data_IF_590732589371
#
_entry.id   IF_590732589371
#
_cell.length_a   1.000
_cell.length_b   1.000
_cell.length_c   1.000
_cell.angle_alpha   90.00
_cell.angle_beta   90.00
_cell.angle_gamma   90.00
#
_symmetry.space_group_name_H-M   'P 1'
#
loop_
_entity.id
_entity.type
_entity.pdbx_description
1 polymer ?
#
# COMPACT_ATOMS: atom_id res chain seq x y z
N UNK A 1 -20.61 -2.66 13.93
CA UNK A 1 -19.59 -3.88 13.34
C UNK A 1 -18.28 -3.75 12.56
N UNK A 2 -17.28 -4.86 12.78
CA UNK A 2 -16.02 -4.09 12.91
C UNK A 2 -15.37 -3.22 13.62
N UNK A 3 -15.77 -2.63 14.60
CA UNK A 3 -15.57 -1.63 15.81
C UNK A 3 -13.85 -1.31 15.56
N UNK A 4 -12.81 -2.48 15.45
CA UNK A 4 -11.65 -2.47 15.92
C UNK A 4 -11.03 -2.20 14.44
N UNK A 5 -11.52 -2.65 13.52
CA UNK A 5 -11.29 -2.45 11.84
C UNK A 5 -11.65 -0.95 11.87
N UNK A 6 -13.03 -0.71 12.13
CA UNK A 6 -12.95 1.03 11.70
C UNK A 6 -12.17 2.04 12.30
N UNK A 7 -11.27 1.86 13.68
CA UNK A 7 -10.60 2.51 14.23
C UNK A 7 -9.06 2.00 13.78
N UNK A 8 -9.22 1.19 12.98
CA UNK A 8 -7.74 0.57 13.00
C UNK A 8 -6.90 1.38 11.19
N UNK A 9 -8.68 1.40 10.64
CA UNK A 9 -9.17 2.18 9.61
C UNK A 9 -8.51 3.76 9.20
N UNK A 10 -9.41 4.29 10.52
CA UNK A 10 -9.30 5.91 10.73
C UNK A 10 -7.91 6.32 11.10
N UNK A 11 -7.38 5.48 12.41
CA UNK A 11 -6.02 5.56 12.62
C UNK A 11 -4.90 5.63 11.39
N UNK A 12 -5.02 4.67 10.98
CA UNK A 12 -3.78 4.56 9.57
C UNK A 12 -4.47 5.74 8.29
N UNK A 13 -5.46 6.49 8.48
CA UNK A 13 -5.77 7.50 7.36
C UNK A 13 -5.19 8.78 8.20
N UNK A 14 -5.23 8.94 8.99
CA UNK A 14 -4.35 9.95 10.27
C UNK A 14 -3.06 9.79 9.77
N UNK A 15 -2.47 8.90 10.07
CA UNK A 15 -0.96 8.78 10.01
C UNK A 15 -0.67 8.59 8.76
N UNK A 16 -1.25 8.43 7.12
CA UNK A 16 -0.93 8.56 6.38
C UNK A 16 -0.66 10.14 5.83
N UNK A 17 -1.56 10.78 6.67
CA UNK A 17 -1.81 12.15 6.66
C UNK A 17 -0.45 13.08 7.21
N UNK A 18 -0.61 12.63 8.22
CA UNK A 18 1.01 12.77 8.90
C UNK A 18 1.95 12.66 8.72
N UNK A 19 2.13 11.57 7.79
CA UNK A 19 3.58 11.53 7.31
C UNK A 19 3.83 12.31 6.18
N UNK A 20 2.47 12.81 4.85
CA UNK A 20 2.68 13.22 4.38
C UNK A 20 2.35 12.33 2.66
N UNK A 21 1.55 11.23 2.82
CA UNK A 21 1.80 10.70 1.93
C UNK A 21 0.75 11.01 1.30
N UNK A 22 -0.12 11.51 1.89
CA UNK A 22 -2.05 12.00 0.87
C UNK A 22 -1.97 13.62 1.37
N UNK A 23 -2.61 13.84 0.23
CA UNK A 23 -2.72 15.31 0.40
C UNK A 23 -5.06 15.70 0.06
N UNK A 24 -5.37 15.57 1.17
CA UNK A 24 -6.76 16.42 1.27
C UNK A 24 -7.75 14.92 1.32
N UNK A 25 -8.12 14.59 0.52
CA UNK A 25 -8.87 13.54 0.16
C UNK A 25 -8.63 12.33 -0.41
N UNK A 26 -7.32 12.83 -1.08
CA UNK A 26 -6.48 11.57 -1.86
C UNK A 26 -5.95 10.41 -1.31
N UNK A 27 -5.95 9.22 -1.85
CA UNK A 27 -5.56 8.16 -0.88
C UNK A 27 -6.91 7.45 0.03
N UNK A 28 -6.90 6.29 0.08
CA UNK A 28 -7.57 5.39 0.90
C UNK A 28 -7.17 4.61 1.43
N UNK A 29 -8.50 3.91 2.74
CA UNK A 29 -7.22 2.42 3.18
C UNK A 29 -8.72 1.73 3.67
N UNK A 30 -8.53 0.22 3.30
CA UNK A 30 -9.41 -0.77 3.99
C UNK A 30 -8.74 -1.37 4.85
N UNK A 31 -9.23 -2.22 5.59
CA UNK A 31 -8.93 -3.60 6.63
C UNK A 31 -10.45 -4.47 6.49
N UNK A 32 -10.06 -5.96 5.71
CA UNK A 32 -10.80 -7.18 5.79
C UNK A 32 -10.88 -8.20 6.93
N UNK A 33 -12.21 -8.47 7.26
CA UNK A 33 -12.18 -9.54 8.50
C UNK A 33 -13.84 -10.11 8.22
N UNK A 34 -13.36 -11.54 8.33
CA UNK A 34 -14.48 -12.39 7.91
C UNK A 34 -15.45 -12.54 7.03
N UNK A 35 -15.34 -11.86 5.69
CA UNK A 35 -15.85 -11.77 4.36
C UNK A 35 -16.51 -10.06 4.37
N UNK A 36 -15.67 -8.97 5.68
CA UNK A 36 -16.58 -7.78 5.69
C UNK A 36 -15.17 -6.94 5.19
N UNK A 37 -15.58 -5.74 4.83
CA UNK A 37 -14.16 -4.99 4.29
C UNK A 37 -14.54 -3.77 5.01
N UNK A 38 -14.07 -2.67 6.32
CA UNK A 38 -13.93 -1.41 6.71
C UNK A 38 -13.25 -0.95 5.75
N UNK A 39 -13.64 0.28 5.25
CA UNK A 39 -13.60 1.27 4.34
C UNK A 39 -13.15 2.89 4.22
N UNK A 40 -12.26 3.37 4.27
CA UNK A 40 -12.42 4.72 4.22
C UNK A 40 -13.39 5.84 3.29
N UNK A 41 -14.40 6.41 3.75
CA UNK A 41 -15.56 6.98 2.81
C UNK A 41 -14.82 7.72 1.63
N UNK A 42 -15.66 7.73 0.44
CA UNK A 42 -15.32 8.91 -1.01
C UNK A 42 -15.25 10.27 -0.39
N UNK A 43 -13.93 11.01 -1.12
CA UNK A 43 -14.01 12.39 -0.53
C UNK A 43 -13.51 12.77 1.06
N UNK A 44 -13.61 11.74 1.86
CA UNK A 44 -13.13 11.67 3.15
C UNK A 44 -11.18 12.87 3.14
N UNK A 45 -11.41 13.61 4.28
CA UNK A 45 -9.81 13.90 4.43
C UNK A 45 -9.41 13.71 5.34
N UNK A 46 -8.64 12.56 5.11
CA UNK A 46 -7.97 11.40 5.67
C UNK A 46 -7.33 12.29 7.16
N UNK A 47 -6.90 13.57 7.30
CA UNK A 47 -6.25 13.92 8.58
C UNK A 47 -7.23 13.74 9.60
N UNK A 48 -8.36 13.97 9.18
CA UNK A 48 -9.24 13.60 10.05
C UNK A 48 -10.56 12.59 10.22
N UNK A 49 -10.03 11.64 9.43
CA UNK A 49 -11.10 10.51 9.63
C UNK A 49 -11.43 9.92 11.51
N UNK A 50 -12.84 9.45 10.97
CA UNK A 50 -13.27 8.95 12.37
C UNK A 50 -13.57 7.43 11.86
N UNK A 51 -13.52 7.00 13.13
CA UNK A 51 -14.12 5.47 13.38
C UNK A 51 -15.84 5.45 12.67
N UNK A 52 -16.49 6.65 12.98
CA UNK A 52 -17.68 6.81 12.44
C UNK A 52 -18.04 7.13 10.84
N UNK A 53 -16.83 7.33 10.56
CA UNK A 53 -17.21 7.96 8.73
C UNK A 53 -16.87 6.93 7.97
N UNK A 54 -16.05 5.12 8.83
CA UNK A 54 -15.76 4.46 7.87
C UNK A 54 -17.32 3.77 7.35
N UNK A 55 -17.50 3.22 6.42
CA UNK A 55 -18.02 2.11 5.78
C UNK A 55 -17.88 0.96 5.90
N UNK A 56 -18.92 0.39 5.58
CA UNK A 56 -18.64 -1.88 5.16
C UNK A 56 -19.14 -1.94 4.63
N UNK A 57 -18.75 -2.76 3.67
CA UNK A 57 -18.93 -3.62 2.58
C UNK A 57 -18.88 -5.02 2.57
N UNK A 58 -19.69 -5.80 1.74
CA UNK A 58 -18.78 -7.48 1.45
C UNK A 58 -18.08 -7.15 0.02
N UNK A 59 -17.54 -8.91 -0.10
CA UNK A 59 -16.76 -9.01 -1.04
C UNK A 59 -17.11 -8.20 -2.36
N UNK A 60 -18.56 -8.51 -2.30
CA UNK A 60 -19.19 -8.23 -3.71
C UNK A 60 -19.30 -6.70 -4.11
N UNK A 61 -18.91 -5.81 -2.87
CA UNK A 61 -19.03 -4.07 -2.60
C UNK A 61 -20.37 -3.40 -2.57
N UNK A 62 -21.20 -4.52 -1.93
CA UNK A 62 -22.28 -4.00 -1.59
C UNK A 62 -22.18 -3.31 0.12
N UNK A 63 -22.85 -1.95 0.11
CA UNK A 63 -22.40 -1.36 1.80
C UNK A 63 -23.70 -2.19 2.94
N UNK A 64 -22.77 -2.89 3.45
CA UNK A 64 -23.85 -3.34 4.92
C UNK A 64 -23.84 -2.54 6.23
N UNK A 65 -22.77 -1.51 6.37
CA UNK A 65 -23.07 -0.65 7.32
C UNK A 65 -22.26 0.36 7.19
N UNK A 66 -22.61 1.76 7.72
CA UNK A 66 -22.11 3.14 8.06
C UNK A 66 -23.02 3.86 6.79
N UNK A 67 -22.66 5.24 7.29
CA UNK A 67 -24.06 6.51 6.24
C UNK A 67 -23.39 7.07 5.17
N UNK A 68 -22.01 6.84 5.03
CA UNK A 68 -21.01 7.25 3.70
C UNK A 68 -20.67 6.80 2.98
N UNK A 69 -20.76 6.91 1.57
CA UNK A 69 -20.59 5.77 0.99
C UNK A 69 -19.21 5.70 0.61
N UNK A 70 -18.81 4.37 0.22
CA UNK A 70 -17.13 3.76 0.66
C UNK A 70 -16.45 4.57 -0.59
N UNK A 71 -15.03 4.66 -0.85
CA UNK A 71 -14.68 4.95 -2.03
C UNK A 71 -14.80 4.91 -2.98
N UNK A 72 -14.70 5.67 -4.07
CA UNK A 72 -14.52 5.49 -5.58
C UNK A 72 -13.75 4.69 -5.82
N UNK A 73 -12.51 4.29 -5.12
CA UNK A 73 -11.94 3.14 -5.82
C UNK A 73 -11.77 1.91 -4.89
N UNK A 74 -13.37 1.75 -4.88
CA UNK A 74 -13.53 0.52 -4.20
C UNK A 74 -12.79 -0.99 -5.08
N UNK A 75 -13.32 -0.85 -6.34
CA UNK A 75 -12.51 -2.40 -7.11
C UNK A 75 -11.37 -2.62 -6.48
N UNK A 76 -10.32 -1.39 -7.01
CA UNK A 76 -8.86 -1.70 -6.65
C UNK A 76 -8.75 -2.47 -5.11
N UNK A 77 -9.69 -2.05 -4.22
CA UNK A 77 -9.79 -2.53 -2.63
C UNK A 77 -10.19 -4.04 -2.86
N UNK A 78 -10.93 -4.43 -3.43
CA UNK A 78 -11.86 -5.71 -3.34
C UNK A 78 -11.15 -6.29 -4.40
N UNK A 79 -10.69 -6.30 -5.56
CA UNK A 79 -9.67 -6.60 -6.34
C UNK A 79 -8.49 -7.31 -5.46
N UNK A 80 -7.94 -6.63 -4.70
CA UNK A 80 -6.61 -6.63 -3.83
C UNK A 80 -6.99 -8.23 -3.06
N UNK A 81 -8.04 -8.16 -2.25
CA UNK A 81 -8.44 -8.79 -1.07
C UNK A 81 -8.71 -10.36 -2.10
N UNK A 82 -9.51 -10.06 -2.94
CA UNK A 82 -9.98 -11.51 -4.24
C UNK A 82 -9.07 -12.15 -4.45
N UNK A 83 -7.68 -11.39 -4.84
CA UNK A 83 -6.98 -11.45 -5.84
C UNK A 83 -5.50 -12.37 -5.29
N UNK A 84 -5.07 -11.92 -3.91
CA UNK A 84 -4.67 -11.82 -3.04
C UNK A 84 -4.55 -12.52 -1.65
N UNK A 85 -5.93 -12.50 -1.46
CA UNK A 85 -6.14 -12.57 -0.03
C UNK A 85 -5.56 -11.52 0.99
N UNK A 86 -5.37 -10.23 0.91
CA UNK A 86 -4.86 -9.53 1.71
C UNK A 86 -5.88 -9.20 2.60
N UNK A 87 -5.20 -8.89 3.85
CA UNK A 87 -5.68 -8.35 5.38
C UNK A 87 -6.26 -7.09 5.14
N UNK A 88 -5.02 -6.28 4.15
CA UNK A 88 -5.67 -4.66 4.50
C UNK A 88 -5.05 -4.01 3.22
N UNK A 89 -5.61 -3.19 2.86
CA UNK A 89 -5.03 -2.18 1.46
C UNK A 89 -4.61 -0.96 1.73
N UNK A 90 -3.37 0.01 1.52
CA UNK A 90 -3.40 1.00 1.29
C UNK A 90 -2.87 1.85 0.48
N UNK A 91 -3.83 2.75 -0.01
CA UNK A 91 -3.92 3.56 -1.39
C UNK A 91 -3.43 5.24 -0.99
N UNK A 92 -2.24 5.84 -1.70
CA UNK A 92 -1.65 6.90 -1.33
C UNK A 92 -1.25 7.27 -2.24
N UNK A 93 -0.95 9.09 -2.33
CA UNK A 93 -0.53 10.05 -3.50
C UNK A 93 0.59 10.52 -2.90
N UNK A 94 1.54 9.42 -2.57
CA UNK A 94 2.90 9.59 -1.93
C UNK A 94 4.06 10.33 -2.56
N UNK A 95 4.56 11.97 -2.36
CA UNK A 95 4.67 12.40 -3.35
C UNK A 95 5.96 11.98 -4.23
N UNK A 96 6.98 11.06 -3.74
CA UNK A 96 8.37 10.91 -4.26
C UNK A 96 7.95 9.62 -5.24
N UNK A 97 6.80 8.90 -4.52
CA UNK A 97 6.93 7.59 -5.42
C UNK A 97 5.73 7.94 -6.22
N UNK A 98 4.93 8.70 -6.34
CA UNK A 98 4.24 9.39 -7.69
C UNK A 98 4.92 9.81 -8.33
N UNK A 99 6.25 11.32 -8.06
CA UNK A 99 6.60 11.60 -9.20
C UNK A 99 7.65 10.30 -9.93
N UNK A 100 8.03 9.30 -9.64
CA UNK A 100 8.62 8.54 -10.09
C UNK A 100 8.17 7.59 -11.17
N UNK A 101 6.60 7.45 -10.52
CA UNK A 101 5.43 6.89 -11.22
C UNK A 101 5.42 7.31 -12.62
N UNK A 102 5.92 8.70 -12.99
CA UNK A 102 5.69 9.69 -13.95
C UNK A 102 6.73 9.47 -14.84
N UNK A 103 8.04 8.61 -14.93
CA UNK A 103 8.80 8.42 -15.57
C UNK A 103 9.31 7.12 -15.65
N UNK A 104 9.08 6.28 -14.74
CA UNK A 104 9.63 5.26 -14.78
C UNK A 104 8.66 4.18 -14.69
N UNK A 105 9.33 2.68 -15.38
CA UNK A 105 8.00 1.62 -15.74
C UNK A 105 8.47 0.67 -14.46
N UNK A 106 9.13 0.75 -13.83
CA UNK A 106 9.29 -0.06 -12.63
C UNK A 106 10.61 0.81 -11.32
N UNK A 107 10.21 1.04 -10.59
CA UNK A 107 10.85 1.19 -8.79
C UNK A 107 12.27 0.16 -8.80
N UNK A 108 13.55 0.16 -9.35
CA UNK A 108 14.45 -0.92 -9.29
C UNK A 108 14.77 -1.04 -7.97
N UNK A 109 15.60 -2.36 -7.22
CA UNK A 109 15.88 -2.66 -5.63
C UNK A 109 17.29 -1.57 -5.22
N UNK A 110 16.93 -0.44 -4.53
CA UNK A 110 18.23 0.04 -4.32
C UNK A 110 18.64 -0.10 -3.25
N UNK A 111 17.98 -1.21 -2.22
CA UNK A 111 17.93 -1.21 -0.96
C UNK A 111 17.58 -2.18 -0.50
N UNK A 112 17.96 -3.20 0.23
CA UNK A 112 17.67 -4.69 0.64
C UNK A 112 16.15 -4.86 1.51
N UNK A 113 15.90 -3.98 2.08
CA UNK A 113 14.33 -3.77 2.90
C UNK A 113 13.21 -3.61 1.31
N UNK A 114 13.70 -3.65 0.68
CA UNK A 114 12.21 -3.75 -0.73
C UNK A 114 12.61 -5.10 -0.83
N UNK A 115 13.08 -6.02 -0.42
CA UNK A 115 12.45 -6.95 -0.65
C UNK A 115 11.46 -7.56 0.08
N UNK A 116 11.06 -6.69 0.98
CA UNK A 116 9.83 -6.60 1.85
C UNK A 116 8.66 -7.07 1.11
N UNK A 117 9.09 -5.96 -0.03
CA UNK A 117 7.97 -5.39 -1.24
C UNK A 117 7.75 -6.21 -2.08
N UNK A 118 8.36 -7.27 -2.08
CA UNK A 118 8.48 -8.60 -3.24
C UNK A 118 9.65 -8.00 -4.16
N UNK A 119 10.12 -7.07 -4.14
CA UNK A 119 11.80 -6.68 -4.95
C UNK A 119 11.55 -5.58 -5.57
N UNK A 120 11.94 -5.48 -7.20
CA UNK A 120 11.33 -4.32 -7.70
C UNK A 120 10.12 -4.00 -7.72
N UNK A 121 9.39 -2.53 -7.77
CA UNK A 121 7.87 -2.57 -7.69
C UNK A 121 7.19 -1.54 -9.22
N UNK A 122 6.87 -2.54 -9.74
CA UNK A 122 6.65 -2.10 -11.09
C UNK A 122 5.62 -0.35 -11.18
N UNK A 123 5.57 -0.08 -12.19
CA UNK A 123 4.47 0.78 -12.58
C UNK A 123 3.23 0.40 -13.51
N UNK A 124 1.83 0.59 -13.03
CA UNK A 124 0.86 -0.22 -13.80
C UNK A 124 0.72 1.22 -14.75
N UNK A 125 0.19 0.79 -15.91
CA UNK A 125 -0.53 1.71 -17.12
C UNK A 125 -1.35 2.76 -16.55
N UNK A 126 -1.37 3.87 -16.76
CA UNK A 126 -2.16 4.64 -16.53
C UNK A 126 -3.15 4.38 -16.74
N UNK A 127 -4.79 4.74 -15.73
CA UNK A 127 -5.69 4.79 -16.48
C UNK A 127 -7.05 5.63 -15.26
N UNK A 128 -8.25 5.88 -15.76
CA UNK A 128 -8.72 6.37 -14.88
C UNK A 128 -9.14 6.30 -13.64
N UNK A 129 -9.10 6.94 -12.35
CA UNK A 129 -9.62 7.08 -11.17
C UNK A 129 -10.60 6.24 -10.93
N UNK A 130 -10.91 5.23 -9.89
CA UNK A 130 -11.95 4.55 -9.84
C UNK A 130 -12.82 3.78 -10.87
N UNK A 131 -11.88 3.44 -12.04
CA UNK A 131 -12.47 2.36 -13.07
C UNK A 131 -12.06 1.19 -12.23
N UNK A 132 -12.30 -0.12 -13.31
CA UNK A 132 -12.32 -1.30 -13.08
C UNK A 132 -10.98 -1.67 -13.85
N UNK A 133 -10.91 -0.93 -15.05
CA UNK A 133 -9.65 -1.14 -15.73
C UNK A 133 -8.48 -0.53 -14.59
N UNK A 134 -8.50 0.31 -13.83
CA UNK A 134 -7.05 1.22 -13.23
C UNK A 134 -6.96 0.07 -11.88
N UNK A 135 -8.17 -0.92 -11.70
CA UNK A 135 -8.17 -2.15 -10.61
C UNK A 135 -7.21 -3.15 -11.48
N UNK A 136 -7.67 -3.37 -12.44
CA UNK A 136 -7.20 -4.44 -13.32
C UNK A 136 -5.54 -4.18 -13.37
N UNK A 137 -5.08 -3.52 -14.03
CA UNK A 137 -3.61 -2.84 -14.16
C UNK A 137 -2.86 -2.59 -13.33
N UNK A 138 -3.48 -1.90 -12.40
CA UNK A 138 -2.50 -2.10 -10.72
C UNK A 138 -2.50 -3.68 -10.27
N UNK A 139 -3.50 -4.29 -10.12
CA UNK A 139 -3.28 -5.28 -9.57
C UNK A 139 -2.13 -6.56 -10.83
N UNK A 140 -2.27 -6.72 -11.69
CA UNK A 140 -1.55 -7.47 -12.71
C UNK A 140 0.24 -6.55 -12.28
N UNK A 141 -0.16 -5.18 -12.16
CA UNK A 141 1.63 -4.47 -11.88
C UNK A 141 1.86 -5.74 -10.31
N UNK A 142 0.70 -5.66 -9.73
CA UNK A 142 1.30 -6.24 -8.29
C UNK A 142 2.08 -7.55 -8.52
N UNK A 143 2.00 -8.46 -9.39
CA UNK A 143 1.74 -10.08 -9.42
C UNK A 143 3.24 -10.09 -8.67
N UNK A 144 3.06 -11.38 -7.57
CA UNK A 144 4.02 -11.47 -6.56
C UNK A 144 4.95 -10.62 -5.97
N UNK A 145 4.33 -9.14 -5.94
CA UNK A 145 4.13 -8.24 -5.11
C UNK A 145 3.57 -7.91 -3.58
N UNK A 146 3.80 -7.10 -2.58
CA UNK A 146 3.05 -5.90 -1.68
C UNK A 146 2.71 -4.95 -2.09
N UNK A 147 3.33 -4.38 -3.62
CA UNK A 147 3.33 -3.02 -3.66
C UNK A 147 3.01 -3.05 -5.61
N UNK A 148 2.24 -1.66 -5.92
CA UNK A 148 2.84 -1.12 -7.27
C UNK A 148 2.82 0.01 -6.93
N UNK A 149 3.45 0.98 -7.99
CA UNK A 149 3.41 1.94 -8.49
C UNK A 149 2.41 2.60 -9.71
N UNK A 150 1.26 3.72 -9.80
CA UNK A 150 0.05 3.61 -10.80
C UNK A 150 0.91 4.87 -11.62
N UNK A 151 0.89 4.83 -12.64
CA UNK A 151 1.27 5.78 -13.41
C UNK A 151 0.48 7.26 -13.07
N UNK A 152 1.10 7.85 -13.12
CA UNK A 152 0.62 9.58 -13.03
C UNK A 152 -0.67 9.73 -11.78
N UNK A 153 -0.83 8.64 -10.64
CA UNK A 153 -1.44 8.85 -9.88
C UNK A 153 -1.02 8.86 -8.30
N UNK A 154 -0.27 7.58 -8.20
CA UNK A 154 0.13 6.95 -7.45
C UNK A 154 0.75 5.86 -6.38
N UNK A 155 0.49 5.24 -5.39
CA UNK A 155 0.89 3.75 -5.05
C UNK A 155 -0.27 3.28 -4.52
N UNK A 156 -0.02 1.85 -4.68
CA UNK A 156 -1.29 0.60 -3.87
C UNK A 156 -0.07 -0.08 -3.27
N UNK A 157 -0.62 -0.81 -1.87
CA UNK A 157 0.28 -1.98 -0.92
C UNK A 157 -0.43 -2.53 -0.16
N UNK A 158 -0.28 -3.70 0.18
CA UNK A 158 -1.25 -4.55 0.95
C UNK A 158 -0.46 -5.25 1.90
N UNK A 159 -0.79 -5.97 2.58
CA UNK A 159 -0.58 -6.43 3.74
C UNK A 159 -1.07 -7.63 4.40
N UNK A 160 -0.68 -8.30 5.34
CA UNK A 160 -1.99 -9.53 5.95
C UNK A 160 -2.87 -9.01 7.16
N UNK A 161 -1.97 -7.48 7.39
CA UNK A 161 -3.07 -6.53 8.49
C UNK A 161 -2.81 -5.35 7.54
N UNK A 162 -3.53 -4.01 9.04
CA UNK A 162 -3.18 -3.16 8.65
C UNK A 162 -1.68 -2.32 9.16
N UNK A 163 -1.14 -2.97 9.61
CA UNK A 163 -0.08 -2.17 9.99
C UNK A 163 1.12 -2.78 8.93
N UNK A 164 0.97 -4.09 8.39
CA UNK A 164 2.06 -4.56 7.08
C UNK A 164 1.67 -3.28 6.29
N UNK A 165 0.44 -3.41 5.39
CA UNK A 165 0.13 -2.59 4.96
C UNK A 165 0.22 -0.91 4.96
N UNK A 166 0.31 -0.53 5.92
CA UNK A 166 1.19 0.89 6.26
C UNK A 166 2.85 0.59 6.38
N UNK A 167 2.93 -0.38 6.58
CA UNK A 167 4.23 -0.34 7.12
C UNK A 167 5.10 -0.29 5.33
N UNK A 168 4.28 -0.97 4.46
CA UNK A 168 4.78 -0.88 2.91
C UNK A 168 4.50 0.16 2.45
N UNK A 169 3.54 0.74 2.77
CA UNK A 169 3.61 2.47 2.06
C UNK A 169 4.81 3.38 2.67
N UNK A 170 5.08 3.61 3.71
CA UNK A 170 6.13 4.01 4.55
C UNK A 170 7.19 3.75 3.83
N UNK A 171 7.78 2.02 3.51
CA UNK A 171 8.88 1.51 2.99
C UNK A 171 8.52 1.92 1.06
N UNK A 172 7.29 2.14 0.94
CA UNK A 172 7.33 2.20 -0.56
C UNK A 172 8.43 3.72 -1.20
N UNK A 173 7.63 4.93 0.34
CA UNK A 173 8.07 6.08 -0.49
C UNK A 173 9.20 6.40 -0.05
N UNK A 174 10.02 5.56 1.32
CA UNK A 174 11.40 5.88 1.11
C UNK A 174 11.94 5.78 0.35
N UNK A 175 12.29 4.43 -0.01
CA UNK A 175 12.93 3.35 -1.29
C UNK A 175 12.87 4.74 -2.40
N UNK A 176 11.43 4.80 -2.41
CA UNK A 176 11.26 6.29 -3.72
C UNK A 176 12.26 7.70 -3.50
N UNK A 177 12.12 7.55 -2.37
CA UNK A 177 12.83 9.03 -1.81
C UNK A 177 14.52 8.51 -2.02
N UNK A 178 15.06 7.27 -1.79
CA UNK A 178 16.38 7.04 -1.77
C UNK A 178 17.10 7.24 -3.16
N UNK A 179 15.78 5.95 -4.11
CA UNK A 179 16.05 6.09 -5.54
C UNK A 179 16.59 7.46 -6.20
N UNK A 180 15.44 8.01 -5.62
CA UNK A 180 15.07 9.97 -6.32
C UNK A 180 17.09 10.52 -6.12
N UNK A 181 17.26 10.78 -4.55
CA UNK A 181 17.92 11.19 -4.11
C UNK A 181 19.81 10.42 -4.38
N UNK A 182 19.68 9.50 -4.95
CA UNK A 182 20.79 8.71 -5.55
C UNK A 182 21.09 9.19 -7.25
N UNK A 183 19.83 9.27 -7.82
CA UNK A 183 19.74 9.25 -9.18
C UNK A 183 20.15 11.16 -9.08
N UNK A 184 20.16 11.82 -8.73
CA UNK A 184 20.32 13.28 -8.43
C UNK A 184 22.14 13.46 -8.48
N UNK A 185 22.55 12.28 -7.67
CA UNK A 185 24.17 12.14 -6.96
C UNK A 185 24.48 11.46 -8.36
N UNK A 186 24.24 10.73 -9.28
CA UNK A 186 24.53 9.37 -9.96
C UNK A 186 23.94 8.39 -10.47
N UNK A 187 24.35 7.33 -11.22
CA UNK A 187 24.14 6.06 -11.19
C UNK A 187 23.94 5.88 -10.14
N UNK A 188 22.85 5.19 -9.80
CA UNK A 188 22.14 4.36 -8.55
C UNK A 188 22.78 2.99 -9.02
N UNK A 189 23.52 2.19 -7.77
CA UNK A 189 23.88 1.07 -8.06
C UNK A 189 22.85 -0.11 -7.61
N UNK A 190 22.29 -0.49 -8.01
CA UNK A 190 21.44 -1.69 -7.50
C UNK A 190 21.46 -3.03 -7.23
N UNK A 191 20.98 -3.55 -6.27
CA UNK A 191 20.93 -5.33 -5.80
C UNK A 191 20.55 -5.58 -6.88
N UNK A 192 21.66 -7.14 -7.32
CA UNK A 192 21.32 -8.09 -8.01
C UNK A 192 20.23 -9.12 -7.04
N UNK A 193 20.19 -10.27 -8.39
CA UNK A 193 19.19 -11.36 -7.80
C UNK A 193 20.27 -12.40 -6.87
N UNK A 194 21.42 -12.24 -6.75
CA UNK A 194 22.14 -12.58 -6.08
C UNK A 194 22.33 -12.75 -4.73
N UNK A 195 22.41 -10.83 -4.45
CA UNK A 195 22.33 -10.59 -3.38
C UNK A 195 21.30 -9.83 -2.81
N UNK A 196 20.01 -10.22 -3.36
CA UNK A 196 18.40 -10.35 -2.96
C UNK A 196 18.49 -11.58 -2.15
N UNK A 197 18.63 -12.98 -3.15
CA UNK A 197 18.67 -13.67 -2.42
C UNK A 197 19.27 -14.25 -1.31
N UNK A 198 20.66 -13.80 -1.15
CA UNK A 198 21.84 -13.92 -0.17
C UNK A 198 20.93 -13.05 1.29
N UNK A 199 20.16 -11.78 1.15
CA UNK A 199 19.51 -10.96 2.31
C UNK A 199 18.38 -12.00 2.78
N UNK A 200 17.89 -12.84 1.80
CA UNK A 200 16.26 -13.88 2.10
C UNK A 200 17.07 -14.55 2.64
N UNK A 201 17.63 -15.16 2.55
CA UNK A 201 19.08 -16.32 2.83
C UNK A 201 19.19 -16.13 4.87
N UNK A 202 19.94 -14.73 4.93
CA UNK A 202 20.30 -14.26 5.71
C UNK A 202 19.17 -13.27 6.92
N UNK A 203 18.43 -13.31 6.55
CA UNK A 203 16.67 -12.85 7.46
C UNK A 203 16.67 -14.20 8.01
N UNK A 204 16.28 -15.08 7.39
CA UNK A 204 15.96 -16.74 7.54
C UNK A 204 16.72 -17.01 8.88
N UNK A 205 17.82 -16.92 8.31
CA UNK A 205 19.12 -17.39 9.37
C UNK A 205 19.01 -16.95 10.36
N UNK A 206 19.01 -15.96 10.68
CA UNK A 206 19.23 -15.20 11.52
C UNK A 206 17.85 -15.12 12.69
N UNK A 207 16.77 -15.26 11.85
CA UNK A 207 15.44 -15.36 12.80
C UNK A 207 14.92 -13.55 12.92
N UNK A 208 15.30 -12.97 11.82
CA UNK A 208 14.48 -11.34 11.52
C UNK A 208 13.49 -11.28 11.65
N UNK A 209 12.90 -10.66 12.73
CA UNK A 209 10.97 -10.37 12.79
C UNK A 209 10.66 -9.88 14.16
N UNK A 210 9.75 -10.23 15.03
CA UNK A 210 8.99 -9.47 15.74
C UNK A 210 10.44 -9.98 16.81
N UNK A 211 10.26 -8.77 18.03
CA UNK A 211 11.32 -8.28 18.65
C UNK A 211 11.71 -10.13 19.54
N UNK A 212 12.70 -10.22 19.23
CA UNK A 212 13.11 -11.66 20.17
C UNK A 212 13.43 -11.13 21.36
N UNK A 213 12.61 -11.28 22.95
CA UNK A 213 13.31 -11.26 24.19
C UNK A 213 14.25 -12.30 24.47
N UNK A 214 15.39 -11.51 24.89
CA UNK A 214 16.22 -12.73 25.11
C UNK A 214 16.14 -13.41 26.34
N UNK A 215 16.39 -14.76 26.06
CA UNK A 215 15.78 -16.01 27.20
C UNK A 215 16.94 -15.22 28.16
N UNK A 216 16.63 -15.21 29.42
CA UNK A 216 17.36 -15.26 30.74
C UNK A 216 18.01 -16.19 31.24
#
# INVERSE_FOLDING_TARGET
>A
MLEAEKEAVAATARRLAAEGLVLGSAGNVSAARDGLVAVTPTGAILEQASASDVAIVDLEGRQVDGELAPTSELPLHLGAYRRYGAGAVVHTHAPVATALSCVLDELPVVHYQMVALGGPVRVAPYATFGTQELADLTLDAMADRSAALMSNHGTLCIGADIATALGNSLLLEWAATVYWRASTLGTPRLLDDEQIADYRRTIVARGYGPLQRTRA
#
